data_IF_811436287480
#
_entry.id   IF_811436287480
#
_cell.length_a   1.000
_cell.length_b   1.000
_cell.length_c   1.000
_cell.angle_alpha   90.00
_cell.angle_beta   90.00
_cell.angle_gamma   90.00
#
_symmetry.space_group_name_H-M   'P 1'
#
loop_
_entity.id
_entity.type
_entity.pdbx_description
1 polymer ?
#
# COMPACT_ATOMS: atom_id res chain seq x y z
N UNK A 1 20.32 7.19 -55.39
CA UNK A 1 19.55 6.77 -54.06
C UNK A 1 20.62 6.13 -53.44
N UNK A 2 20.90 6.34 -52.15
CA UNK A 2 21.61 5.43 -51.44
C UNK A 2 21.15 5.81 -49.37
N UNK A 3 20.16 5.46 -49.42
CA UNK A 3 19.90 5.24 -48.24
C UNK A 3 20.63 5.04 -46.80
N UNK A 4 21.15 5.64 -46.19
CA UNK A 4 22.22 5.58 -45.00
C UNK A 4 21.23 5.48 -44.19
N UNK A 5 20.39 4.01 -43.72
CA UNK A 5 19.88 3.73 -42.53
C UNK A 5 20.59 3.98 -40.91
N UNK A 6 19.84 4.99 -40.43
CA UNK A 6 20.17 5.55 -39.06
C UNK A 6 19.52 4.30 -38.43
N UNK A 7 20.62 3.55 -37.89
CA UNK A 7 21.02 2.45 -36.89
C UNK A 7 20.24 3.22 -35.13
N UNK A 8 18.62 3.66 -35.14
CA UNK A 8 18.54 4.26 -33.89
C UNK A 8 19.13 2.88 -33.03
N UNK A 9 20.08 2.58 -32.29
CA UNK A 9 19.91 1.36 -31.33
C UNK A 9 19.29 1.67 -30.37
N UNK A 10 18.24 1.28 -29.71
CA UNK A 10 17.33 1.02 -28.63
C UNK A 10 17.70 0.44 -27.54
N UNK A 11 19.19 1.33 -27.03
CA UNK A 11 19.54 0.92 -26.05
C UNK A 11 18.42 1.36 -24.49
N UNK A 12 17.88 0.23 -24.54
CA UNK A 12 17.16 -0.14 -23.37
C UNK A 12 17.70 0.34 -22.09
N UNK A 13 17.85 1.61 -21.78
CA UNK A 13 18.71 1.98 -20.58
C UNK A 13 17.72 1.91 -19.20
N UNK A 14 17.93 0.13 -18.70
CA UNK A 14 16.94 0.07 -17.48
C UNK A 14 17.19 1.19 -16.36
N UNK A 15 16.24 2.05 -16.23
CA UNK A 15 15.88 2.71 -15.24
C UNK A 15 15.70 2.62 -14.23
N UNK A 16 16.44 2.28 -13.24
CA UNK A 16 16.73 1.61 -12.17
C UNK A 16 16.35 2.59 -11.11
N UNK A 17 14.76 2.68 -10.75
CA UNK A 17 14.49 3.37 -10.24
C UNK A 17 15.76 4.15 -8.88
N UNK A 18 15.87 5.19 -8.77
CA UNK A 18 16.68 5.64 -7.04
C UNK A 18 15.92 5.09 -6.12
N UNK A 19 17.02 4.60 -5.03
CA UNK A 19 16.87 3.75 -3.92
C UNK A 19 15.98 4.65 -3.26
N UNK A 20 15.93 5.90 -2.82
CA UNK A 20 15.09 6.66 -2.51
C UNK A 20 13.84 6.80 -3.05
N UNK A 21 13.28 6.16 -4.80
CA UNK A 21 11.99 6.32 -4.90
C UNK A 21 11.50 5.38 -4.59
N UNK A 22 12.13 4.10 -4.43
CA UNK A 22 11.31 3.13 -3.92
C UNK A 22 11.16 2.91 -2.61
N UNK A 23 12.01 3.38 -1.79
CA UNK A 23 11.42 4.18 -0.46
C UNK A 23 10.46 4.75 -0.41
N UNK A 24 10.29 5.67 -0.95
CA UNK A 24 9.14 6.76 -0.96
C UNK A 24 7.84 5.76 -1.70
N UNK A 25 8.48 5.06 -2.74
CA UNK A 25 6.48 4.58 -3.24
C UNK A 25 6.01 3.67 -1.99
N UNK A 26 7.60 3.09 -1.62
CA UNK A 26 7.15 1.48 -0.52
C UNK A 26 5.94 2.21 0.91
N UNK A 27 6.45 3.61 1.12
CA UNK A 27 5.65 4.75 2.37
C UNK A 27 4.60 4.63 2.12
N UNK A 28 4.36 5.31 0.56
CA UNK A 28 2.93 5.67 0.10
C UNK A 28 2.13 4.90 0.65
N UNK A 29 3.03 3.70 -0.44
CA UNK A 29 1.55 2.27 -0.02
C UNK A 29 1.41 1.87 1.49
N UNK A 30 1.66 2.05 1.99
CA UNK A 30 1.96 1.84 3.55
C UNK A 30 0.98 2.35 4.09
N UNK A 31 1.15 4.06 3.65
CA UNK A 31 0.62 4.42 4.30
C UNK A 31 -1.19 4.90 3.95
N UNK A 32 -1.30 4.32 2.52
CA UNK A 32 -2.19 4.63 1.73
C UNK A 32 -3.20 3.06 2.20
N UNK A 33 -2.66 2.07 2.27
CA UNK A 33 -3.17 0.78 3.28
C UNK A 33 -3.20 1.15 4.34
N UNK A 34 -2.73 1.60 5.21
CA UNK A 34 -2.94 1.95 6.74
C UNK A 34 -4.03 2.76 6.80
N UNK A 35 -4.29 3.84 6.02
CA UNK A 35 -5.53 4.94 5.69
C UNK A 35 -6.59 3.67 5.46
N UNK A 36 -6.56 3.15 4.72
CA UNK A 36 -7.69 2.30 4.20
C UNK A 36 -8.10 1.40 5.06
N UNK A 37 -7.49 0.69 5.52
CA UNK A 37 -7.54 -0.29 6.77
C UNK A 37 -8.37 0.56 7.91
N UNK A 38 -8.29 1.89 8.42
CA UNK A 38 -8.40 2.51 9.48
C UNK A 38 -9.82 3.18 9.20
N UNK A 39 -10.10 3.54 7.41
CA UNK A 39 -11.07 4.36 7.48
C UNK A 39 -12.20 4.50 8.53
N UNK A 40 -13.07 5.40 8.50
CA UNK A 40 -14.14 5.10 9.61
C UNK A 40 -15.50 5.76 8.50
N UNK A 41 -16.19 4.96 8.64
CA UNK A 41 -17.53 4.57 7.52
C UNK A 41 -18.88 5.14 8.03
N UNK A 42 -18.55 5.66 8.97
CA UNK A 42 -20.03 6.88 10.11
C UNK A 42 -20.25 7.34 9.36
N UNK A 43 -19.24 8.44 8.75
CA UNK A 43 -19.19 9.45 8.01
C UNK A 43 -19.64 9.66 6.25
N UNK A 44 -19.59 8.48 6.04
CA UNK A 44 -19.51 8.40 4.43
C UNK A 44 -21.14 8.38 3.73
N UNK A 45 -21.16 8.41 2.77
CA UNK A 45 -22.71 8.74 2.06
C UNK A 45 -22.93 7.19 1.56
N UNK A 46 -24.27 6.61 1.86
CA UNK A 46 -24.37 5.15 1.51
C UNK A 46 -23.94 4.80 0.22
N UNK A 47 -23.71 4.69 -0.61
CA UNK A 47 -23.09 4.53 -2.83
C UNK A 47 -21.80 4.32 -1.79
N UNK A 48 -21.28 5.29 -1.42
CA UNK A 48 -19.68 5.18 -1.21
C UNK A 48 -19.25 4.03 0.16
N UNK A 49 -20.09 3.81 0.60
CA UNK A 49 -19.80 3.09 2.54
C UNK A 49 -19.54 1.25 1.70
N UNK A 50 -20.39 1.30 0.30
CA UNK A 50 -19.85 0.08 0.24
C UNK A 50 -18.84 -0.71 -0.18
N UNK A 51 -18.00 0.39 -1.13
CA UNK A 51 -16.84 0.38 -1.42
C UNK A 51 -15.88 0.20 -0.66
N UNK A 52 -16.28 1.49 0.37
CA UNK A 52 -15.10 1.71 1.48
C UNK A 52 -15.24 0.78 1.84
N UNK A 53 -15.76 -0.13 2.36
CA UNK A 53 -16.14 -1.46 3.55
C UNK A 53 -15.04 -2.54 2.34
N UNK A 54 -15.34 -2.47 1.61
CA UNK A 54 -14.06 -3.30 0.39
C UNK A 54 -12.59 -3.35 0.83
N UNK A 55 -12.93 -1.65 0.41
CA UNK A 55 -10.92 -1.27 0.47
C UNK A 55 -10.90 -1.78 1.82
N UNK A 56 -11.42 -1.12 2.97
CA UNK A 56 -11.41 -1.55 4.52
C UNK A 56 -10.87 -2.85 4.32
N UNK A 57 -11.54 -3.78 3.79
CA UNK A 57 -11.72 -5.16 3.99
C UNK A 57 -10.26 -5.77 4.07
N UNK A 58 -9.75 -5.22 2.00
CA UNK A 58 -8.61 -5.57 1.40
C UNK A 58 -7.87 -5.13 1.94
N UNK A 59 -7.59 -4.32 2.94
CA UNK A 59 -6.19 -3.53 3.25
C UNK A 59 -6.10 -3.92 4.89
N UNK A 60 -6.76 -4.32 5.49
CA UNK A 60 -6.64 -5.21 6.79
C UNK A 60 -6.10 -6.38 6.34
N UNK A 61 -6.85 -7.18 5.48
CA UNK A 61 -6.55 -8.65 4.93
C UNK A 61 -5.38 -8.86 4.51
N UNK A 62 -5.06 -7.38 3.48
CA UNK A 62 -2.97 -7.41 3.19
C UNK A 62 -2.05 -7.47 4.75
N UNK A 63 -2.39 -6.20 5.39
CA UNK A 63 -1.28 -5.91 6.43
C UNK A 63 -1.84 -7.19 7.17
N UNK A 64 -2.78 -7.78 7.80
CA UNK A 64 -2.88 -9.06 8.44
C UNK A 64 -2.08 -10.52 8.25
N UNK A 65 -2.37 -10.92 6.62
CA UNK A 65 -2.12 -11.74 6.33
C UNK A 65 -1.45 -11.98 5.24
N UNK A 66 -0.97 -11.14 4.66
CA UNK A 66 -0.11 -11.34 3.44
C UNK A 66 1.73 -11.47 3.45
N UNK A 67 2.14 -12.93 3.70
CA UNK A 67 2.96 -13.47 3.66
C UNK A 67 4.25 -12.74 3.11
N UNK A 68 4.24 -12.16 1.73
CA UNK A 68 5.09 -11.31 0.79
C UNK A 68 5.34 -9.83 0.45
N UNK A 69 4.17 -9.68 -0.08
CA UNK A 69 3.85 -8.48 -0.97
C UNK A 69 4.05 -7.66 0.72
N UNK A 70 3.23 -7.63 1.67
CA UNK A 70 3.43 -6.29 2.59
C UNK A 70 4.40 -6.15 3.70
N UNK A 71 5.35 -7.54 3.52
CA UNK A 71 6.48 -7.61 4.34
C UNK A 71 7.70 -7.16 3.57
N UNK A 72 7.71 -7.64 1.95
CA UNK A 72 8.51 -6.93 1.38
C UNK A 72 8.50 -4.88 1.35
N UNK A 73 7.42 -4.65 1.07
CA UNK A 73 7.23 -2.82 1.02
C UNK A 73 7.64 -2.59 2.66
N UNK A 74 7.31 -3.15 3.84
CA UNK A 74 7.68 -2.79 5.12
C UNK A 74 9.24 -3.10 4.97
N UNK A 75 9.97 -3.96 4.52
CA UNK A 75 11.53 -3.55 4.39
C UNK A 75 12.15 -2.58 3.59
N UNK A 76 11.49 -3.23 2.13
CA UNK A 76 11.93 -1.11 1.65
C UNK A 76 11.46 0.21 2.10
N UNK A 77 10.05 0.07 2.75
CA UNK A 77 10.29 1.73 4.25
C UNK A 77 11.39 1.45 5.34
N UNK A 78 11.81 0.06 5.71
CA UNK A 78 12.93 0.40 6.87
C UNK A 78 11.97 0.07 7.88
N UNK A 79 10.46 -0.86 7.70
CA UNK A 79 9.42 -0.51 8.80
C UNK A 79 9.46 -2.38 9.59
N UNK A 80 8.98 -2.39 10.48
CA UNK A 80 9.10 -3.53 11.28
C UNK A 80 7.27 -3.91 10.72
N UNK A 81 7.39 -5.17 10.07
CA UNK A 81 6.25 -5.47 9.64
C UNK A 81 5.03 -6.61 10.75
N UNK A 82 5.87 -7.15 12.05
CA UNK A 82 5.26 -7.65 13.04
C UNK A 82 4.87 -6.37 13.81
N UNK A 83 5.15 -5.31 13.77
CA UNK A 83 5.21 -4.60 14.87
C UNK A 83 4.00 -3.26 14.05
N UNK A 84 4.05 -3.31 12.88
CA UNK A 84 2.96 -3.21 12.09
C UNK A 84 1.30 -3.77 12.40
N UNK A 85 1.33 -4.99 12.17
CA UNK A 85 0.48 -6.23 12.32
C UNK A 85 -0.10 -6.21 13.68
N UNK A 86 0.48 -5.84 14.62
CA UNK A 86 0.34 -5.99 16.10
C UNK A 86 -0.41 -4.00 16.26
N UNK A 87 0.30 -3.38 15.67
CA UNK A 87 -0.69 -2.05 16.11
C UNK A 87 -1.83 -2.19 15.15
N UNK A 88 -2.19 -2.74 13.63
CA UNK A 88 -3.48 -2.51 13.45
C UNK A 88 -4.38 -3.63 14.16
N UNK A 89 -3.77 -4.73 14.97
CA UNK A 89 -4.64 -5.44 15.47
C UNK A 89 -5.46 -4.53 16.91
N UNK A 90 -4.45 -3.78 17.71
CA UNK A 90 -4.82 -3.17 18.25
C UNK A 90 -5.68 -2.17 18.62
N UNK A 91 -5.49 -1.37 17.17
CA UNK A 91 -6.27 0.06 16.55
C UNK A 91 -8.38 -0.79 16.33
N UNK A 92 -7.73 -1.67 15.41
CA UNK A 92 -9.45 -2.25 15.12
C UNK A 92 -9.81 -2.57 16.66
N UNK A 93 -9.63 -3.37 17.73
CA UNK A 93 -9.90 -4.16 18.63
C UNK A 93 -10.33 -1.98 19.59
N UNK A 94 -9.51 -0.97 19.36
CA UNK A 94 -9.97 -0.08 19.78
C UNK A 94 -11.56 0.94 19.03
N UNK A 95 -11.33 0.71 17.97
CA UNK A 95 -12.39 0.99 17.21
C UNK A 95 -13.76 0.43 17.13
N UNK A 96 -13.41 -1.39 17.53
CA UNK A 96 -14.83 -1.99 17.80
C UNK A 96 -15.11 -1.32 19.21
N UNK A 97 -14.72 -1.10 20.53
CA UNK A 97 -14.80 -0.82 21.60
C UNK A 97 -15.68 0.45 21.46
N UNK A 98 -14.93 1.58 20.99
CA UNK A 98 -15.88 2.64 20.53
C UNK A 98 -17.00 2.84 19.77
N UNK A 99 -17.96 1.98 19.30
CA UNK A 99 -18.26 1.57 18.22
C UNK A 99 -19.48 1.06 18.93
N UNK A 100 -19.26 0.14 20.02
CA UNK A 100 -20.32 -0.48 21.06
C UNK A 100 -20.34 0.40 22.73
N UNK A 101 -19.81 1.46 22.80
CA UNK A 101 -20.19 2.67 24.21
C UNK A 101 -20.64 3.64 23.08
#
# INVERSE_FOLDING_TARGET
>A
MKFRGSSCGEDHVAVHPDPISERNLAIAILRQAWHEAMVDLRGLKEESRKDYRALKRKAIDWIASDEEGFPYWCRLADVDHQAMRQRLTFALRQQRRARNN
#
